data_IF_974811668107
#
_entry.id   IF_974811668107
#
_cell.length_a   1.000
_cell.length_b   1.000
_cell.length_c   1.000
_cell.angle_alpha   90.00
_cell.angle_beta   90.00
_cell.angle_gamma   90.00
#
_symmetry.space_group_name_H-M   'P 1'
#
loop_
_entity.id
_entity.type
_entity.pdbx_description
1 polymer ?
#
# COMPACT_ATOMS: atom_id res chain seq x y z
N UNK A 1 25.89 43.62 -6.46
CA UNK A 1 25.58 42.95 -4.91
C UNK A 1 24.03 42.85 -4.11
N UNK A 2 23.16 44.12 -4.70
CA UNK A 2 21.99 44.42 -3.89
C UNK A 2 20.56 43.28 -4.37
N UNK A 3 21.40 43.00 -5.66
CA UNK A 3 20.40 41.93 -6.76
C UNK A 3 20.07 40.32 -5.94
N UNK A 4 21.67 40.68 -5.51
CA UNK A 4 21.99 38.69 -5.15
C UNK A 4 21.49 38.83 -3.59
N UNK A 5 21.78 39.54 -3.23
CA UNK A 5 20.72 39.80 -1.55
C UNK A 5 19.19 39.73 -2.08
N UNK A 6 18.84 40.62 -2.79
CA UNK A 6 17.45 40.09 -3.15
C UNK A 6 17.26 38.71 -3.40
N UNK A 7 17.90 38.20 -4.18
CA UNK A 7 17.67 36.57 -4.60
C UNK A 7 17.52 35.89 -3.07
N UNK A 8 18.63 35.50 -2.87
CA UNK A 8 18.64 35.02 -1.23
C UNK A 8 18.11 34.90 -0.51
N UNK A 9 17.14 36.27 -0.23
CA UNK A 9 15.84 36.67 0.47
C UNK A 9 14.89 36.03 0.24
N UNK A 10 14.78 36.26 -1.29
CA UNK A 10 13.67 35.08 -1.90
C UNK A 10 13.40 33.92 -2.15
N UNK A 11 14.48 33.23 -2.11
CA UNK A 11 14.61 32.23 -1.54
C UNK A 11 14.77 31.19 -0.51
N UNK A 12 15.07 32.53 0.44
CA UNK A 12 14.65 32.28 1.79
C UNK A 12 13.25 32.55 2.53
N UNK A 13 12.68 33.30 2.19
CA UNK A 13 11.20 33.10 1.80
C UNK A 13 10.32 32.22 1.54
N UNK A 14 10.65 32.09 0.29
CA UNK A 14 10.07 30.85 -0.36
C UNK A 14 10.32 29.71 0.18
N UNK A 15 11.45 29.51 0.88
CA UNK A 15 12.07 28.36 1.86
C UNK A 15 10.83 27.73 3.17
N UNK A 16 11.11 29.28 3.82
CA UNK A 16 10.38 29.18 4.99
C UNK A 16 8.79 28.81 4.66
N UNK A 17 7.82 29.46 3.14
CA UNK A 17 6.62 29.34 3.37
C UNK A 17 6.23 27.79 2.72
N UNK A 18 7.37 26.79 2.25
CA UNK A 18 7.40 25.82 1.57
C UNK A 18 6.82 24.99 2.71
N UNK A 19 8.32 25.23 3.89
CA UNK A 19 8.18 24.05 4.97
C UNK A 19 7.40 24.48 5.78
N UNK A 20 6.49 25.71 5.98
CA UNK A 20 5.15 25.77 7.05
C UNK A 20 4.51 25.16 6.56
N UNK A 21 4.20 25.30 4.78
CA UNK A 21 2.92 24.75 3.90
C UNK A 21 2.95 23.34 4.67
N UNK A 22 4.32 22.66 3.88
CA UNK A 22 4.39 21.30 4.55
C UNK A 22 4.02 20.61 6.15
N UNK A 23 4.31 21.66 6.94
CA UNK A 23 3.96 21.04 8.58
C UNK A 23 2.20 20.93 8.33
N UNK A 24 1.36 21.65 7.13
CA UNK A 24 -0.06 21.71 7.58
C UNK A 24 0.02 19.66 7.45
N UNK A 25 0.85 19.43 6.41
CA UNK A 25 0.31 17.52 6.18
C UNK A 25 0.74 16.62 7.13
N UNK A 26 0.04 15.55 7.20
CA UNK A 26 0.18 14.63 8.05
C UNK A 26 1.51 13.75 7.72
N UNK A 27 1.93 13.33 8.91
CA UNK A 27 3.36 12.48 9.11
C UNK A 27 2.83 11.08 8.40
N UNK A 28 1.28 10.88 8.40
CA UNK A 28 1.14 9.37 8.11
C UNK A 28 0.35 9.00 7.13
N UNK A 29 0.62 8.52 5.97
CA UNK A 29 -0.14 8.74 5.09
C UNK A 29 -0.42 7.40 4.46
N UNK A 30 -2.07 7.24 4.85
CA UNK A 30 -2.78 5.82 4.22
C UNK A 30 -3.39 6.15 3.14
N UNK A 31 -3.15 5.06 2.32
CA UNK A 31 -3.91 4.56 1.12
C UNK A 31 -4.80 3.36 1.33
N UNK A 32 -6.07 3.43 0.76
CA UNK A 32 -6.75 2.10 0.90
C UNK A 32 -7.46 2.39 -0.49
N UNK A 33 -8.12 0.95 -0.05
CA UNK A 33 -8.88 0.48 -1.44
C UNK A 33 -9.95 -0.75 -0.65
N UNK A 34 -11.21 -0.52 -1.10
CA UNK A 34 -12.10 -1.88 -0.92
C UNK A 34 -12.68 -2.52 -2.06
N UNK A 35 -13.30 -4.08 -1.36
CA UNK A 35 -13.92 -4.20 -2.93
C UNK A 35 -15.51 -5.31 -2.06
N UNK A 36 -16.11 -5.52 -2.73
CA UNK A 36 -16.95 -6.43 -1.99
C UNK A 36 -17.47 -7.67 -3.12
N UNK A 37 -17.07 -8.89 -2.08
CA UNK A 37 -17.25 -10.07 -2.50
C UNK A 37 -18.31 -11.03 -1.72
N UNK A 38 -18.88 -11.96 -2.61
CA UNK A 38 -19.59 -13.04 -1.98
C UNK A 38 -18.30 -14.18 -2.36
N UNK A 39 -17.63 -15.04 -1.19
CA UNK A 39 -16.88 -15.69 -1.18
C UNK A 39 -17.02 -16.10 0.70
N UNK A 40 -16.37 -17.51 0.55
CA UNK A 40 -16.22 -17.95 1.87
C UNK A 40 -14.94 -17.60 2.89
N UNK A 41 -15.45 -16.90 3.56
CA UNK A 41 -13.84 -16.56 4.80
C UNK A 41 -13.03 -17.44 4.35
N UNK A 42 -13.08 -18.35 4.65
CA UNK A 42 -11.87 -19.25 4.98
C UNK A 42 -11.17 -19.44 3.33
N UNK A 43 -12.27 -19.33 2.42
CA UNK A 43 -11.22 -18.56 1.16
C UNK A 43 -10.40 -17.51 1.01
N UNK A 44 -11.32 -16.39 1.28
CA UNK A 44 -10.54 -15.04 1.16
C UNK A 44 -9.33 -15.17 2.50
N UNK A 45 -9.28 -15.42 3.41
CA UNK A 45 -8.24 -15.86 4.67
C UNK A 45 -7.15 -16.86 4.15
N UNK A 46 -7.58 -17.54 2.98
CA UNK A 46 -6.11 -18.78 2.16
C UNK A 46 -6.05 -17.36 1.08
N UNK A 47 -6.18 -16.91 0.56
CA UNK A 47 -6.05 -16.26 -0.71
C UNK A 47 -5.02 -15.14 -0.20
N UNK A 48 -5.66 -14.38 0.82
CA UNK A 48 -4.73 -13.21 1.68
C UNK A 48 -3.82 -13.27 2.38
N UNK A 49 -3.86 -14.60 3.47
CA UNK A 49 -2.61 -14.70 4.45
C UNK A 49 -1.72 -15.49 3.83
N UNK A 50 -1.79 -16.64 2.67
CA UNK A 50 -0.95 -17.46 2.02
C UNK A 50 -0.07 -16.61 0.55
N UNK A 51 1.29 -15.78 1.00
CA UNK A 51 1.94 -15.61 0.18
C UNK A 51 2.14 -16.00 -1.07
N UNK A 52 1.96 -17.96 -1.06
CA UNK A 52 2.13 -18.50 -2.35
C UNK A 52 0.97 -18.51 -3.56
N UNK A 53 0.04 -18.07 -2.55
CA UNK A 53 -1.12 -17.73 -3.37
C UNK A 53 -1.57 -16.41 -4.05
N UNK A 54 -0.84 -15.50 -3.87
CA UNK A 54 -0.75 -14.25 -4.11
C UNK A 54 -0.61 -14.22 -5.55
N UNK A 55 0.43 -15.21 -6.00
CA UNK A 55 0.75 -15.09 -7.74
C UNK A 55 -0.60 -15.48 -8.82
N UNK A 56 -1.76 -15.70 -8.40
CA UNK A 56 -2.98 -16.23 -8.77
C UNK A 56 -4.04 -14.79 -8.34
N UNK A 57 -3.38 -13.66 -7.96
CA UNK A 57 -4.43 -12.22 -8.04
C UNK A 57 -3.63 -11.38 -8.20
N UNK A 58 -2.44 -10.99 -7.82
CA UNK A 58 -1.45 -10.25 -8.25
C UNK A 58 -0.21 -9.91 -9.26
N UNK A 59 -0.65 -8.94 -10.09
CA UNK A 59 0.12 -8.99 -10.98
C UNK A 59 1.61 -9.27 -11.40
N UNK A 60 2.18 -8.36 -10.10
CA UNK A 60 3.53 -8.52 -10.14
C UNK A 60 4.15 -9.76 -9.78
N UNK A 61 3.63 -10.67 -9.14
CA UNK A 61 3.85 -11.62 -8.82
C UNK A 61 3.40 -13.10 -10.09
N UNK A 62 2.46 -12.40 -10.94
CA UNK A 62 2.60 -12.91 -12.40
C UNK A 62 3.81 -12.76 -13.38
N UNK A 63 4.69 -11.60 -13.32
CA UNK A 63 5.77 -11.58 -13.99
C UNK A 63 6.82 -11.30 -13.47
N UNK A 64 6.97 -11.45 -11.97
CA UNK A 64 8.60 -11.88 -11.46
C UNK A 64 8.42 -13.00 -10.64
N UNK A 65 9.80 -13.51 -10.68
CA UNK A 65 9.85 -14.98 -9.81
C UNK A 65 9.81 -14.48 -8.30
N UNK A 66 9.04 -15.12 -7.66
CA UNK A 66 9.18 -15.00 -6.03
C UNK A 66 10.41 -15.65 -5.99
N UNK A 67 10.81 -15.48 -4.49
CA UNK A 67 11.83 -15.97 -4.17
C UNK A 67 11.60 -15.94 -2.65
N UNK A 68 11.81 -16.87 -2.19
CA UNK A 68 11.67 -17.09 -0.51
C UNK A 68 13.07 -17.17 0.10
N UNK A 69 13.63 -16.42 1.33
CA UNK A 69 14.12 -16.44 1.84
C UNK A 69 13.83 -15.92 3.38
N UNK A 70 14.01 -16.51 4.54
CA UNK A 70 14.26 -16.28 5.93
C UNK A 70 12.31 -15.99 6.13
N UNK A 71 11.22 -16.73 5.76
CA UNK A 71 9.78 -16.40 6.35
C UNK A 71 9.82 -15.09 5.64
N UNK A 72 10.44 -14.66 4.41
CA UNK A 72 10.25 -13.51 3.76
C UNK A 72 9.89 -14.01 2.32
N UNK A 73 8.73 -13.17 0.90
CA UNK A 73 8.99 -13.09 -0.05
C UNK A 73 9.76 -11.91 -0.84
N UNK A 74 10.82 -12.38 -1.58
CA UNK A 74 11.43 -11.58 -2.48
C UNK A 74 11.16 -11.13 -3.86
N UNK A 75 10.34 -10.29 -4.33
CA UNK A 75 9.53 -9.83 -5.91
C UNK A 75 10.01 -8.74 -6.17
N UNK A 76 11.14 -9.22 -7.75
CA UNK A 76 11.84 -7.58 -8.25
C UNK A 76 12.82 -7.12 -7.04
N UNK A 77 12.14 -5.66 -6.99
CA UNK A 77 12.95 -4.77 -6.05
C UNK A 77 12.11 -5.13 -4.30
N UNK A 78 10.91 -5.46 -4.39
CA UNK A 78 10.57 -5.77 -3.16
C UNK A 78 10.56 -6.87 -2.57
N UNK A 79 10.40 -6.38 -0.76
CA UNK A 79 10.63 -7.64 0.28
C UNK A 79 9.12 -7.68 0.97
N UNK A 80 8.29 -8.56 0.85
CA UNK A 80 6.80 -8.85 1.71
C UNK A 80 7.01 -9.85 2.77
N UNK A 81 6.89 -9.60 4.02
CA UNK A 81 6.66 -10.22 5.39
C UNK A 81 5.58 -10.31 5.61
N UNK A 82 4.68 -11.30 6.14
CA UNK A 82 3.56 -11.44 6.98
C UNK A 82 4.20 -11.50 8.90
N UNK A 83 3.37 -10.20 9.16
CA UNK A 83 3.73 -10.06 10.74
C UNK A 83 2.71 -10.86 11.49
N UNK A 84 1.42 -10.43 11.00
CA UNK A 84 0.42 -10.94 12.30
C UNK A 84 -1.04 -11.83 11.05
N UNK A 85 -1.58 -12.40 11.69
CA UNK A 85 -2.77 -12.40 10.76
C UNK A 85 -3.97 -13.31 12.23
N UNK A 86 -4.79 -12.43 11.41
CA UNK A 86 -6.27 -12.89 12.79
C UNK A 86 -7.36 -13.52 11.95
N UNK A 87 -8.63 -14.11 12.48
CA UNK A 87 -9.44 -14.22 11.64
C UNK A 87 -10.13 -14.01 10.56
N UNK A 88 -9.82 -12.33 10.58
CA UNK A 88 -10.57 -11.19 9.58
C UNK A 88 -9.37 -10.61 8.83
N UNK A 89 -8.21 -10.90 9.18
CA UNK A 89 -7.00 -9.73 8.87
C UNK A 89 -5.83 -9.94 8.77
N UNK A 90 -5.43 -9.81 8.02
CA UNK A 90 -3.69 -10.02 7.83
C UNK A 90 -2.59 -8.49 8.10
N UNK A 91 -1.63 -8.26 8.43
CA UNK A 91 -0.70 -7.88 8.31
C UNK A 91 0.89 -7.88 7.91
N UNK A 92 1.40 -7.30 6.86
CA UNK A 92 2.66 -7.34 6.36
C UNK A 92 3.40 -6.00 6.73
N UNK A 93 4.78 -6.37 6.49
CA UNK A 93 5.95 -5.59 6.07
C UNK A 93 6.10 -6.16 4.78
N UNK A 94 5.85 -4.43 4.32
CA UNK A 94 6.26 -4.59 2.50
C UNK A 94 7.31 -3.21 2.57
N UNK A 95 8.31 -3.73 1.69
CA UNK A 95 9.61 -2.67 2.04
C UNK A 95 10.13 -2.51 0.20
N UNK A 96 10.27 -1.82 -0.33
CA UNK A 96 10.88 -1.70 -1.24
C UNK A 96 12.24 -1.27 -1.90
N UNK A 97 13.57 -1.52 -2.60
CA UNK A 97 14.70 -0.77 -2.70
C UNK A 97 14.56 0.39 -2.39
N UNK A 98 15.16 1.48 -1.54
CA UNK A 98 14.90 2.41 -1.69
C UNK A 98 13.97 3.15 -1.42
N UNK A 99 13.00 2.50 -0.59
CA UNK A 99 12.28 3.58 -0.26
C UNK A 99 11.96 2.87 1.48
N UNK A 100 10.37 3.76 1.71
CA UNK A 100 10.53 3.64 3.31
C UNK A 100 9.24 2.32 3.44
N UNK A 101 9.48 1.81 4.34
CA UNK A 101 8.48 0.11 4.89
C UNK A 101 7.22 0.37 4.49
N UNK A 102 6.45 0.12 4.16
CA UNK A 102 5.08 0.23 4.30
C UNK A 102 4.23 -0.83 5.11
N UNK A 103 3.23 -0.46 5.90
CA UNK A 103 2.72 -1.52 6.89
C UNK A 103 0.97 -1.80 6.21
N UNK A 104 1.36 -3.14 5.63
CA UNK A 104 -0.01 -3.42 4.70
C UNK A 104 -0.84 -4.22 5.65
N UNK A 105 -1.89 -3.60 5.51
CA UNK A 105 -3.27 -4.14 6.18
C UNK A 105 -4.41 -5.02 4.94
N UNK A 106 -4.75 -5.96 5.52
CA UNK A 106 -6.04 -6.51 4.56
C UNK A 106 -6.42 -7.01 5.25
N UNK A 107 -7.83 -6.54 5.74
CA UNK A 107 -9.07 -7.10 6.38
C UNK A 107 -10.48 -7.69 5.34
N UNK A 108 -10.76 -8.49 6.18
CA UNK A 108 -12.61 -8.63 5.29
C UNK A 108 -13.39 -9.14 6.61
N UNK A 109 -14.56 -8.30 6.78
CA UNK A 109 -15.43 -7.52 6.97
C UNK A 109 -16.95 -8.37 6.19
N UNK A 110 -17.32 -8.76 7.25
CA UNK A 110 -19.05 -9.83 7.41
C UNK A 110 -19.55 -8.84 6.76
N UNK A 111 -20.46 -8.82 6.22
CA UNK A 111 -21.81 -7.52 5.74
C UNK A 111 -22.82 -9.06 5.55
N UNK A 112 -24.14 -8.42 5.51
CA UNK A 112 -25.45 -9.57 5.63
C UNK A 112 -25.35 -10.22 4.13
N UNK A 113 -25.89 -11.33 4.15
CA UNK A 113 -26.08 -12.33 3.09
C UNK A 113 -24.91 -12.96 2.67
N UNK A 114 -24.05 -13.37 3.81
CA UNK A 114 -22.63 -13.97 3.35
C UNK A 114 -21.69 -13.37 2.37
N UNK A 115 -21.76 -11.78 2.30
CA UNK A 115 -20.85 -10.81 1.34
C UNK A 115 -20.02 -10.73 2.62
N UNK A 116 -18.98 -10.13 2.05
CA UNK A 116 -17.58 -9.49 2.81
C UNK A 116 -16.98 -8.40 2.00
N UNK A 117 -16.83 -7.21 2.82
CA UNK A 117 -16.13 -6.42 2.50
C UNK A 117 -14.59 -6.28 2.77
N UNK A 118 -13.57 -6.76 1.87
CA UNK A 118 -12.19 -6.45 1.83
C UNK A 118 -11.94 -5.21 1.46
N UNK A 119 -10.82 -4.93 2.32
CA UNK A 119 -10.42 -3.68 2.92
C UNK A 119 -8.77 -3.55 2.62
N UNK A 120 -7.99 -3.15 1.94
CA UNK A 120 -6.86 -3.28 1.89
C UNK A 120 -6.12 -1.57 2.10
N UNK A 121 -4.95 -1.48 2.82
CA UNK A 121 -4.55 0.04 3.38
C UNK A 121 -3.12 -0.57 3.17
N UNK A 122 -2.49 0.79 2.66
CA UNK A 122 -1.16 0.92 3.00
C UNK A 122 -0.84 1.64 3.96
N UNK A 123 -0.08 2.42 5.10
CA UNK A 123 -0.23 3.00 5.81
C UNK A 123 1.50 3.30 5.57
N UNK A 124 2.17 4.46 5.55
CA UNK A 124 3.65 4.78 5.81
C UNK A 124 3.96 5.91 5.94
N UNK A 125 4.71 5.70 6.69
CA UNK A 125 5.04 7.33 7.45
C UNK A 125 6.39 7.74 7.19
N UNK A 126 5.78 9.22 6.86
CA UNK A 126 7.20 10.39 5.96
C UNK A 126 7.88 11.21 7.13
N UNK A 127 8.82 11.78 6.70
CA UNK A 127 9.12 13.20 7.58
C UNK A 127 8.86 14.01 7.32
N UNK A 128 8.96 14.87 7.89
CA UNK A 128 8.65 16.39 8.01
C UNK A 128 8.81 16.90 6.69
N UNK A 129 10.18 16.77 6.09
CA UNK A 129 10.44 17.02 4.70
C UNK A 129 9.15 16.99 3.76
N UNK A 130 9.19 18.63 2.69
CA UNK A 130 8.26 18.93 1.99
C UNK A 130 8.09 18.20 1.06
N UNK A 131 9.62 17.63 -0.09
CA UNK A 131 9.47 16.47 -1.00
C UNK A 131 9.12 15.60 -0.71
N UNK A 132 8.91 15.13 0.98
CA UNK A 132 8.66 13.53 0.92
C UNK A 132 7.20 13.50 1.09
N UNK A 133 6.26 14.60 1.30
CA UNK A 133 4.61 14.88 1.68
C UNK A 133 4.37 15.10 0.21
N UNK A 134 5.18 15.45 -0.76
CA UNK A 134 4.40 16.15 -1.82
C UNK A 134 4.63 14.59 -2.64
N UNK A 135 5.53 13.64 -2.54
CA UNK A 135 5.72 12.63 -3.65
C UNK A 135 4.96 11.83 -2.80
N UNK A 136 4.10 11.87 -1.65
CA UNK A 136 3.19 10.93 -1.32
C UNK A 136 2.31 10.55 -1.84
N UNK A 137 1.83 12.19 -2.29
CA UNK A 137 0.23 12.80 -3.10
C UNK A 137 0.23 12.01 -4.51
N UNK A 138 1.32 11.84 -4.99
CA UNK A 138 1.79 11.31 -6.36
C UNK A 138 1.45 9.87 -6.28
N UNK A 139 2.23 9.57 -5.25
CA UNK A 139 1.84 7.63 -5.23
C UNK A 139 0.86 7.22 -4.97
N UNK A 140 -0.13 7.71 -4.06
CA UNK A 140 -1.90 7.69 -3.80
C UNK A 140 -2.35 7.56 -5.30
N UNK A 141 -2.23 8.37 -6.06
CA UNK A 141 -2.56 8.35 -7.28
C UNK A 141 -2.60 6.69 -8.58
N UNK A 142 -1.17 6.20 -7.99
CA UNK A 142 -0.66 5.09 -8.59
C UNK A 142 -0.84 4.19 -7.49
N UNK A 143 -0.62 3.88 -7.03
CA UNK A 143 -1.14 2.80 -5.97
C UNK A 143 -2.29 2.62 -5.90
N UNK A 144 -3.15 3.24 -5.46
CA UNK A 144 -4.88 3.40 -5.39
C UNK A 144 -4.90 2.52 -6.78
N UNK A 145 -4.86 2.97 -7.76
CA UNK A 145 -5.14 2.39 -8.96
C UNK A 145 -5.03 1.07 -9.01
N UNK A 146 -3.45 0.62 -8.76
CA UNK A 146 -3.02 -0.65 -8.61
C UNK A 146 -3.93 -1.59 -7.89
N UNK A 147 -4.01 -1.18 -6.59
CA UNK A 147 -4.71 -1.76 -5.66
C UNK A 147 -6.08 -1.97 -6.00
N UNK A 148 -6.82 -1.09 -6.87
CA UNK A 148 -8.06 -1.59 -7.31
C UNK A 148 -8.14 -2.62 -8.23
N UNK A 149 -7.01 -2.33 -9.51
CA UNK A 149 -6.91 -3.73 -10.40
C UNK A 149 -6.56 -5.15 -9.65
N UNK A 150 -5.61 -4.94 -8.38
CA UNK A 150 -5.55 -6.09 -7.59
C UNK A 150 -6.76 -6.87 -6.96
N UNK A 151 -7.21 -6.52 -6.23
CA UNK A 151 -8.86 -6.54 -5.24
C UNK A 151 -9.52 -6.82 -6.32
N UNK A 152 -9.65 -6.46 -7.57
CA UNK A 152 -10.57 -6.58 -8.87
C UNK A 152 -10.50 -8.26 -9.20
N UNK A 153 -8.73 -8.32 -9.44
CA UNK A 153 -8.56 -9.82 -9.61
C UNK A 153 -8.79 -10.58 -8.58
N UNK A 154 -8.22 -10.71 -7.26
CA UNK A 154 -9.10 -11.15 -6.19
C UNK A 154 -10.45 -12.15 -6.00
N UNK A 155 -11.25 -10.35 -6.29
CA UNK A 155 -12.65 -10.76 -6.22
C UNK A 155 -13.16 -11.81 -7.63
N UNK A 156 -12.32 -11.69 -8.74
CA UNK A 156 -13.08 -12.56 -9.89
C UNK A 156 -12.33 -14.21 -9.64
N UNK A 157 -11.08 -14.01 -8.64
CA UNK A 157 -10.76 -15.64 -8.35
C UNK A 157 -11.16 -16.24 -7.70
N UNK A 158 -12.42 -15.09 -6.71
CA UNK A 158 -12.75 -15.46 -5.10
C UNK A 158 -14.09 -16.28 -5.92
N UNK A 159 -14.45 -15.48 -6.57
CA UNK A 159 -16.07 -15.90 -7.86
C UNK A 159 -16.06 -17.13 -8.35
N UNK A 160 -15.00 -17.36 -9.07
CA UNK A 160 -14.49 -18.91 -10.20
C UNK A 160 -14.49 -19.97 -9.19
N UNK A 161 -13.74 -19.78 -7.53
CA UNK A 161 -14.09 -21.18 -7.01
C UNK A 161 -15.39 -21.17 -5.92
N UNK A 162 -16.28 -20.56 -6.16
CA UNK A 162 -17.77 -20.74 -5.47
C UNK A 162 -18.26 -21.69 -6.13
N UNK A 163 -17.94 -22.05 -7.28
CA UNK A 163 -19.15 -23.57 -8.39
C UNK A 163 -18.85 -24.57 -7.23
#
# INVERSE_FOLDING_TARGET
MRLIKLVIISLLVLGIIITAVSALFPSTVIVSRAIEVNANPKQIAKYVTDLNEWKNWMSDWKENKAVWKEGKVMIGTQTIQLVSKTDSSATFDWVATGQRPYIVKIEWIPLQGGTYVIHWSFEQHVKWYPWEKFQTLLNEKVLGSKMETELANLRDLLMQGAD
#
